data_IF_078417148627
#
_entry.id   IF_078417148627
#
_cell.length_a   1.000
_cell.length_b   1.000
_cell.length_c   1.000
_cell.angle_alpha   90.00
_cell.angle_beta   90.00
_cell.angle_gamma   90.00
#
_symmetry.space_group_name_H-M   'P 1'
#
loop_
_entity.id
_entity.type
_entity.pdbx_description
1 polymer ?
#
# COMPACT_ATOMS: atom_id res chain seq x y z
N UNK A 1 -12.53 -10.70 -1.61
CA UNK A 1 -13.10 -11.56 -2.39
C UNK A 1 -13.80 -10.96 -4.01
N UNK A 2 -14.79 -10.53 -4.30
CA UNK A 2 -15.27 -10.04 -5.41
C UNK A 2 -14.14 -9.31 -5.90
N UNK A 3 -13.59 -9.04 -5.97
CA UNK A 3 -12.37 -7.51 -6.75
C UNK A 3 -11.97 -8.73 -7.85
N UNK A 4 -10.69 -9.83 -6.80
CA UNK A 4 -9.90 -10.58 -7.20
C UNK A 4 -10.16 -11.62 -7.97
N UNK A 5 -11.48 -12.35 -7.46
CA UNK A 5 -12.20 -13.15 -8.25
C UNK A 5 -12.54 -12.57 -9.58
N UNK A 6 -13.03 -11.40 -10.18
CA UNK A 6 -13.47 -10.75 -10.87
C UNK A 6 -12.24 -10.91 -11.98
N UNK A 7 -10.87 -10.41 -11.54
CA UNK A 7 -9.52 -9.86 -12.14
C UNK A 7 -9.67 -11.41 -12.70
N UNK A 8 -9.54 -12.82 -11.99
CA UNK A 8 -9.58 -14.10 -12.41
C UNK A 8 -10.19 -13.92 -13.61
N UNK A 9 -11.03 -14.47 -13.55
CA UNK A 9 -12.36 -14.61 -14.69
C UNK A 9 -12.11 -13.92 -15.48
N UNK A 10 -11.79 -12.29 -15.41
CA UNK A 10 -11.67 -11.50 -16.79
C UNK A 10 -10.54 -12.36 -17.89
N UNK A 11 -9.09 -12.45 -16.99
CA UNK A 11 -8.10 -13.34 -17.54
C UNK A 11 -8.28 -14.61 -17.93
N UNK A 12 -9.08 -15.34 -17.32
CA UNK A 12 -9.33 -16.37 -17.67
C UNK A 12 -9.72 -16.73 -19.23
N UNK A 13 -10.76 -15.50 -19.61
CA UNK A 13 -11.40 -15.28 -20.91
C UNK A 13 -10.22 -15.54 -22.22
N UNK A 14 -9.27 -15.22 -21.74
CA UNK A 14 -8.31 -15.34 -22.96
C UNK A 14 -8.56 -13.85 -24.00
N UNK A 15 -9.03 -12.76 -23.09
CA UNK A 15 -9.27 -11.69 -23.85
C UNK A 15 -8.25 -10.99 -24.65
N UNK A 16 -8.03 -10.65 -25.67
CA UNK A 16 -6.75 -9.36 -26.20
C UNK A 16 -6.51 -8.53 -25.16
N UNK A 17 -6.87 -7.81 -24.54
CA UNK A 17 -7.13 -7.04 -23.65
C UNK A 17 -7.33 -7.51 -22.17
N UNK A 18 -7.61 -8.46 -21.79
CA UNK A 18 -7.85 -9.12 -20.80
C UNK A 18 -7.33 -8.64 -19.64
N UNK A 19 -5.69 -8.19 -20.01
CA UNK A 19 -4.81 -8.40 -18.67
C UNK A 19 -4.24 -7.15 -18.77
N UNK A 20 -5.52 -6.03 -19.16
CA UNK A 20 -5.41 -4.64 -18.89
C UNK A 20 -6.45 -4.02 -17.71
N UNK A 21 -7.18 -5.35 -17.87
CA UNK A 21 -8.45 -5.14 -16.69
C UNK A 21 -7.32 -4.82 -15.62
N UNK A 22 -8.09 -3.43 -14.80
CA UNK A 22 -7.47 -3.29 -14.00
C UNK A 22 -8.34 -1.92 -13.05
N UNK A 23 -8.85 -2.97 -11.34
CA UNK A 23 -10.00 -2.17 -10.41
C UNK A 23 -9.12 -1.11 -9.30
N UNK A 24 -9.14 -0.14 -9.16
CA UNK A 24 -8.29 1.10 -8.18
C UNK A 24 -8.88 0.65 -6.94
N UNK A 25 -10.59 0.58 -6.99
CA UNK A 25 -10.77 0.42 -5.49
C UNK A 25 -11.83 -0.18 -5.87
N UNK A 26 -12.40 -0.57 -4.87
CA UNK A 26 -13.94 -1.41 -4.71
C UNK A 26 -14.39 -1.51 -3.35
N UNK A 27 -14.09 -0.70 -2.66
CA UNK A 27 -14.28 -0.12 -1.32
C UNK A 27 -16.05 0.83 -0.90
N UNK A 28 -15.94 0.63 0.15
CA UNK A 28 -17.42 1.74 0.84
C UNK A 28 -16.50 2.88 1.71
N UNK A 29 -15.27 2.61 1.74
CA UNK A 29 -14.56 3.50 2.77
C UNK A 29 -13.29 4.75 1.65
N UNK A 30 -13.10 4.32 1.15
CA UNK A 30 -11.77 4.25 0.08
C UNK A 30 -12.66 4.38 -1.35
N UNK A 31 -11.71 5.57 -1.81
CA UNK A 31 -11.88 5.59 -3.38
C UNK A 31 -10.58 6.05 -3.95
N UNK A 32 -10.12 5.64 -5.23
CA UNK A 32 -8.59 5.83 -5.69
C UNK A 32 -9.13 6.47 -7.17
N UNK A 33 -8.70 8.11 -6.90
CA UNK A 33 -9.04 8.71 -8.63
C UNK A 33 -7.06 8.33 -8.68
N UNK A 34 -6.67 8.25 -9.37
CA UNK A 34 -5.36 7.94 -10.82
C UNK A 34 -5.20 7.99 -12.03
N UNK A 35 -4.13 8.24 -11.98
CA UNK A 35 -3.66 8.41 -14.12
C UNK A 35 -2.83 8.82 -14.46
N UNK A 36 -2.32 8.26 -15.79
CA UNK A 36 -1.21 9.37 -16.62
C UNK A 36 -1.53 10.66 -16.16
N UNK A 37 -1.71 11.26 -15.19
CA UNK A 37 -1.77 12.65 -15.18
C UNK A 37 -0.65 13.74 -14.31
N UNK A 38 -0.09 14.78 -15.14
CA UNK A 38 0.38 15.58 -14.19
C UNK A 38 -0.58 15.86 -12.76
N UNK A 39 0.32 16.05 -11.50
CA UNK A 39 -0.24 16.48 -10.35
C UNK A 39 -1.19 17.57 -10.65
N UNK A 40 -1.22 18.45 -11.13
CA UNK A 40 -1.88 19.46 -11.41
C UNK A 40 -3.30 19.36 -12.43
N UNK A 41 -3.25 17.95 -13.15
CA UNK A 41 -4.58 17.95 -13.94
C UNK A 41 -5.64 17.20 -13.36
N UNK A 42 -4.96 16.72 -12.23
CA UNK A 42 -6.07 15.42 -10.99
C UNK A 42 -7.85 16.45 -11.30
N UNK A 43 -7.63 17.41 -11.07
CA UNK A 43 -8.67 17.73 -10.52
C UNK A 43 -9.35 18.46 -12.01
N UNK A 44 -8.47 18.94 -13.12
CA UNK A 44 -9.53 19.32 -14.47
C UNK A 44 -9.52 18.12 -14.91
N UNK A 45 -9.10 16.70 -14.91
CA UNK A 45 -9.55 15.75 -15.48
C UNK A 45 -10.66 14.78 -14.67
N UNK A 46 -10.66 15.07 -13.27
CA UNK A 46 -11.55 14.13 -12.43
C UNK A 46 -12.44 15.45 -11.83
N UNK A 47 -13.73 15.39 -12.26
CA UNK A 47 -14.26 17.01 -12.20
C UNK A 47 -14.91 16.46 -10.38
N UNK A 48 -14.92 15.42 -10.33
CA UNK A 48 -15.71 15.05 -9.56
C UNK A 48 -14.90 15.15 -8.00
N UNK A 49 -13.50 15.12 -8.02
CA UNK A 49 -12.88 15.87 -6.91
C UNK A 49 -12.98 17.72 -6.91
N UNK A 50 -13.51 18.23 -7.68
CA UNK A 50 -14.51 19.54 -7.46
C UNK A 50 -15.72 19.82 -7.45
N UNK A 51 -16.34 19.29 -7.12
CA UNK A 51 -17.28 19.23 -6.22
C UNK A 51 -17.67 19.22 -4.64
N UNK A 52 -18.12 19.78 -4.52
CA UNK A 52 -18.53 20.46 -3.05
C UNK A 52 -18.48 19.63 -2.52
N UNK A 53 -19.30 18.01 -2.78
CA UNK A 53 -20.10 17.02 -1.75
C UNK A 53 -18.95 15.68 -2.07
N UNK A 54 -17.77 15.91 -2.82
CA UNK A 54 -16.45 15.45 -2.44
C UNK A 54 -15.66 16.08 -0.86
N UNK A 55 -15.87 15.89 0.09
CA UNK A 55 -15.58 15.45 1.22
C UNK A 55 -14.76 14.49 1.61
N UNK A 56 -13.31 14.57 2.47
CA UNK A 56 -12.85 13.33 3.12
C UNK A 56 -12.33 13.62 4.54
N UNK A 57 -12.66 12.97 5.04
CA UNK A 57 -11.54 13.13 6.87
C UNK A 57 -10.15 12.71 6.10
N UNK A 58 -9.39 12.44 5.22
CA UNK A 58 -8.25 12.08 4.85
C UNK A 58 -7.87 12.44 3.13
N UNK A 59 -6.81 12.58 2.96
CA UNK A 59 -6.23 12.85 1.64
C UNK A 59 -4.71 12.08 1.48
N UNK A 60 -4.81 11.03 0.28
CA UNK A 60 -3.47 10.83 0.16
C UNK A 60 -3.24 10.83 -1.04
N UNK A 61 -1.90 11.51 -1.59
CA UNK A 61 -1.57 11.98 -3.17
C UNK A 61 -0.20 11.16 -3.21
N UNK A 62 0.24 10.82 -4.38
CA UNK A 62 1.53 10.18 -4.97
C UNK A 62 1.63 10.51 -6.21
N UNK A 63 2.88 11.29 -6.53
CA UNK A 63 3.42 11.37 -7.34
C UNK A 63 4.32 10.93 -8.38
N UNK A 64 4.62 9.82 -8.99
CA UNK A 64 5.31 8.41 -9.22
C UNK A 64 6.30 8.82 -10.31
N UNK A 65 7.51 9.07 -10.51
CA UNK A 65 8.69 9.34 -11.46
C UNK A 65 9.13 7.22 -11.75
N UNK A 66 9.10 7.45 -13.17
CA UNK A 66 8.99 5.67 -13.76
C UNK A 66 10.55 6.32 -14.73
N UNK A 67 10.96 4.98 -14.42
CA UNK A 67 12.12 4.59 -15.42
C UNK A 67 11.85 3.82 -16.78
N UNK A 68 10.79 3.41 -16.68
CA UNK A 68 10.06 3.01 -17.87
C UNK A 68 9.27 3.88 -18.85
N UNK A 69 9.52 3.57 -20.29
CA UNK A 69 9.36 4.72 -21.55
C UNK A 69 8.14 4.04 -21.60
N UNK A 70 7.32 3.44 -20.86
CA UNK A 70 5.74 3.04 -21.68
C UNK A 70 5.19 3.28 -20.52
N UNK A 71 4.01 3.92 -20.59
CA UNK A 71 3.09 4.31 -19.31
C UNK A 71 2.17 3.53 -19.03
N UNK A 72 1.60 2.79 -18.07
CA UNK A 72 0.68 2.28 -17.42
C UNK A 72 0.18 2.69 -16.61
N UNK A 73 -1.38 2.93 -16.91
CA UNK A 73 -2.37 3.55 -15.69
C UNK A 73 -2.25 2.39 -14.76
N UNK A 74 -2.74 1.12 -14.75
CA UNK A 74 -2.29 0.49 -13.67
C UNK A 74 -1.70 0.55 -12.23
N UNK A 75 -0.13 1.06 -13.59
CA UNK A 75 0.93 1.40 -11.96
C UNK A 75 1.25 2.65 -11.39
N UNK A 76 0.07 3.61 -11.78
CA UNK A 76 0.21 5.06 -11.15
C UNK A 76 -0.55 4.16 -9.55
N UNK A 77 0.15 5.61 -8.79
CA UNK A 77 -0.42 5.47 -7.42
C UNK A 77 -1.42 6.16 -6.98
N UNK A 78 -2.30 6.12 -6.05
CA UNK A 78 -2.22 5.31 -4.91
C UNK A 78 -2.87 3.96 -5.17
N UNK A 79 -1.81 2.51 -4.35
CA UNK A 79 -2.77 1.26 -4.73
C UNK A 79 -3.94 1.72 -3.64
N UNK A 80 -4.50 0.48 -3.04
CA UNK A 80 -5.88 0.07 -2.82
C UNK A 80 -5.28 0.47 -1.34
N UNK A 81 -4.53 0.51 -0.68
CA UNK A 81 -4.05 0.01 0.69
C UNK A 81 -3.18 1.44 1.06
N UNK A 82 -2.16 1.15 0.02
CA UNK A 82 -0.13 2.13 0.30
C UNK A 82 -0.37 2.94 -1.27
N UNK A 83 0.14 3.87 -0.85
CA UNK A 83 1.36 4.64 -1.16
C UNK A 83 2.63 4.57 -1.29
N UNK A 84 3.93 3.98 -2.30
CA UNK A 84 5.03 4.39 -2.04
C UNK A 84 5.75 4.83 -2.90
N UNK A 85 6.79 5.42 -1.93
CA UNK A 85 7.96 6.49 -2.70
C UNK A 85 9.05 5.18 -2.51
N UNK A 86 9.44 5.18 -3.24
CA UNK A 86 10.91 3.56 -2.24
C UNK A 86 11.08 2.81 -3.89
N UNK A 87 11.87 1.77 -3.44
CA UNK A 87 11.51 0.81 -4.11
C UNK A 87 11.71 -0.63 -3.17
N UNK A 88 11.09 -1.58 -3.40
CA UNK A 88 11.50 -2.74 -2.67
C UNK A 88 12.63 -3.80 -3.65
N UNK A 89 13.63 -3.26 -2.88
CA UNK A 89 14.88 -4.23 -3.52
C UNK A 89 14.08 -6.12 -3.17
N UNK A 90 13.77 -6.81 -2.18
CA UNK A 90 13.51 -7.77 -1.85
C UNK A 90 12.33 -8.42 -2.22
N UNK A 91 11.44 -8.09 -3.30
CA UNK A 91 10.22 -8.08 -4.03
C UNK A 91 10.11 -9.51 -5.22
N UNK A 92 11.36 -9.93 -5.39
CA UNK A 92 11.73 -11.48 -5.88
C UNK A 92 11.71 -12.24 -4.71
N UNK A 93 12.31 -11.92 -3.74
CA UNK A 93 12.12 -13.28 -2.72
C UNK A 93 11.02 -13.35 -2.14
N UNK A 94 10.91 -11.93 -1.81
CA UNK A 94 9.17 -11.63 -1.07
C UNK A 94 7.93 -12.74 -1.75
N UNK A 95 7.78 -12.71 -3.27
CA UNK A 95 7.32 -13.06 -4.32
C UNK A 95 6.94 -14.65 -4.43
N UNK A 96 8.16 -14.88 -4.09
CA UNK A 96 8.86 -16.80 -4.52
C UNK A 96 8.40 -17.12 -3.17
N UNK A 97 8.44 -16.43 -1.76
CA UNK A 97 7.97 -16.79 -0.36
C UNK A 97 6.44 -17.04 -0.39
N UNK A 98 5.84 -15.82 -0.80
CA UNK A 98 4.37 -15.83 -0.60
C UNK A 98 3.48 -17.25 -1.78
N UNK A 99 4.49 -17.46 -3.05
CA UNK A 99 3.79 -18.64 -3.72
C UNK A 99 4.08 -20.06 -3.10
N UNK A 100 5.42 -20.05 -2.65
CA UNK A 100 5.97 -21.52 -1.74
C UNK A 100 4.65 -21.70 -0.95
N UNK A 101 3.79 -20.42 -0.16
CA UNK A 101 3.14 -20.33 0.59
C UNK A 101 2.01 -20.85 0.65
N UNK A 102 1.61 -20.45 -0.86
CA UNK A 102 0.01 -20.95 -1.01
C UNK A 102 -0.86 -22.04 -0.84
N UNK A 103 0.35 -23.05 -0.74
CA UNK A 103 -0.74 -24.63 -0.55
C UNK A 103 -0.92 -24.93 1.21
N UNK A 104 -0.28 -23.80 2.00
CA UNK A 104 -0.08 -24.08 3.35
C UNK A 104 -0.98 -23.47 3.81
N UNK A 105 -1.26 -22.09 3.17
CA UNK A 105 -1.72 -20.60 3.78
C UNK A 105 -3.12 -21.56 4.43
N UNK A 106 -3.43 -20.88 5.63
CA UNK A 106 -4.81 -20.81 6.19
C UNK A 106 -5.23 -19.81 7.03
N UNK A 107 -6.75 -19.59 6.89
CA UNK A 107 -7.14 -17.92 7.88
C UNK A 107 -8.85 -18.39 7.97
N UNK A 108 -8.87 -18.76 9.77
CA UNK A 108 -9.98 -19.30 9.82
C UNK A 108 -11.14 -18.31 9.54
N UNK A 109 -10.43 -16.42 9.12
CA UNK A 109 -11.32 -15.46 8.74
C UNK A 109 -12.11 -15.63 7.17
N UNK A 110 -10.95 -16.19 6.24
CA UNK A 110 -11.40 -16.74 4.62
C UNK A 110 -12.03 -18.19 4.67
N UNK A 111 -11.68 -19.00 5.30
CA UNK A 111 -12.15 -19.86 5.22
C UNK A 111 -11.86 -20.29 3.78
N UNK A 112 -12.55 -21.23 3.45
CA UNK A 112 -12.31 -21.78 1.65
C UNK A 112 -12.57 -21.08 0.89
N UNK A 113 -12.97 -19.70 1.15
CA UNK A 113 -12.67 -18.45 -0.24
C UNK A 113 -10.85 -17.83 -0.04
N UNK A 114 -10.21 -18.19 0.72
CA UNK A 114 -8.89 -18.08 0.50
C UNK A 114 -8.53 -18.85 -0.46
N UNK A 115 -8.35 -19.90 -1.07
CA UNK A 115 -8.13 -20.45 -2.45
C UNK A 115 -8.34 -19.62 -3.40
N UNK A 116 -9.99 -18.84 -3.46
CA UNK A 116 -10.08 -18.33 -4.98
C UNK A 116 -9.28 -17.09 -5.12
N UNK A 117 -8.16 -16.66 -3.60
CA UNK A 117 -7.60 -15.40 -4.47
C UNK A 117 -6.25 -15.56 -4.83
N UNK A 118 -6.18 -17.19 -5.24
CA UNK A 118 -4.97 -17.24 -6.02
C UNK A 118 -5.14 -17.16 -7.44
N UNK A 119 -3.91 -16.93 -8.37
CA UNK A 119 -2.46 -16.55 -7.65
C UNK A 119 -3.07 -14.87 -6.91
N UNK A 120 -2.44 -15.08 -5.91
CA UNK A 120 -2.23 -13.76 -5.15
C UNK A 120 -1.43 -12.50 -6.01
N UNK A 121 -0.77 -12.90 -6.09
CA UNK A 121 0.00 -11.89 -6.76
C UNK A 121 0.65 -12.36 -8.43
N UNK A 122 0.06 -11.40 -9.29
CA UNK A 122 0.20 -12.41 -10.82
C UNK A 122 1.60 -12.14 -10.79
N UNK A 123 2.31 -12.59 -11.96
CA UNK A 123 3.38 -12.15 -12.73
C UNK A 123 3.39 -10.89 -13.11
N UNK A 124 4.95 -10.65 -13.03
CA UNK A 124 5.69 -8.99 -13.53
C UNK A 124 4.93 -7.83 -12.98
N UNK A 125 3.71 -8.17 -11.76
CA UNK A 125 3.25 -6.83 -11.20
C UNK A 125 4.98 -6.33 -10.41
N UNK A 126 4.39 -4.45 -10.28
CA UNK A 126 5.89 -3.90 -9.38
C UNK A 126 5.51 -4.39 -8.41
N UNK A 127 6.69 -3.62 -7.75
CA UNK A 127 7.20 -3.87 -5.93
C UNK A 127 5.58 -4.02 -5.24
N UNK A 128 5.23 -2.59 -5.48
CA UNK A 128 4.19 -1.79 -4.73
C UNK A 128 3.28 -2.83 -4.86
N UNK A 129 2.56 -2.93 -6.12
CA UNK A 129 1.58 -4.11 -5.85
C UNK A 129 1.57 -5.09 -5.42
N UNK A 130 2.83 -5.31 -5.69
CA UNK A 130 3.04 -7.12 -5.20
C UNK A 130 2.86 -6.53 -3.71
N UNK A 131 3.49 -5.94 -2.96
CA UNK A 131 3.55 -4.80 -0.95
C UNK A 131 1.73 -5.22 -1.06
N UNK A 132 1.05 -4.52 -1.81
CA UNK A 132 -0.51 -3.91 -2.04
C UNK A 132 -1.45 -5.55 -1.54
N UNK A 133 -0.77 -6.48 -2.84
CA UNK A 133 -1.99 -7.25 -2.59
C UNK A 133 -1.68 -8.56 -0.64
N UNK A 134 -0.38 -8.46 -0.94
CA UNK A 134 -0.06 -8.66 0.47
C UNK A 134 -0.68 -8.58 1.39
N UNK A 135 -0.81 -7.01 1.83
CA UNK A 135 -1.30 -5.80 2.70
C UNK A 135 -2.41 -6.18 2.77
N UNK A 136 -3.04 -6.39 1.91
CA UNK A 136 -4.72 -6.93 2.00
C UNK A 136 -5.08 -8.18 2.23
N UNK A 137 -4.27 -9.02 1.74
CA UNK A 137 -4.85 -10.40 1.87
C UNK A 137 -4.49 -10.51 3.48
N UNK A 138 -3.43 -9.98 4.41
CA UNK A 138 -3.26 -9.77 5.87
C UNK A 138 -4.39 -9.21 6.74
N UNK A 139 -4.93 -7.90 5.98
CA UNK A 139 -6.20 -7.25 6.67
C UNK A 139 -7.58 -8.35 6.37
N UNK A 140 -7.56 -8.84 5.02
CA UNK A 140 -8.67 -9.39 4.90
C UNK A 140 -8.68 -10.68 5.73
N UNK A 141 -7.45 -11.21 6.31
CA UNK A 141 -7.77 -12.27 6.89
C UNK A 141 -7.42 -11.96 9.11
N UNK A 142 -8.39 -11.02 9.03
CA UNK A 142 -8.10 -10.10 9.83
C UNK A 142 -7.06 -9.51 10.77
N UNK A 143 -6.05 -9.25 10.35
CA UNK A 143 -4.78 -8.57 11.25
C UNK A 143 -5.05 -6.97 10.97
N UNK A 144 -4.64 -6.32 12.24
CA UNK A 144 -5.06 -4.98 12.58
C UNK A 144 -3.86 -4.06 11.46
N UNK A 145 -4.57 -3.23 10.89
CA UNK A 145 -3.58 -2.43 9.80
C UNK A 145 -2.22 -2.29 10.45
N UNK A 146 -1.85 -1.35 11.43
CA UNK A 146 -0.42 -1.09 12.06
C UNK A 146 0.48 -2.35 12.29
N UNK A 147 -0.44 -3.49 12.84
CA UNK A 147 0.10 -5.18 12.63
C UNK A 147 0.64 -5.30 11.57
N UNK A 148 -0.27 -5.21 10.70
CA UNK A 148 0.44 -6.29 9.33
C UNK A 148 1.17 -5.30 8.81
N UNK A 149 1.56 -3.69 8.45
CA UNK A 149 2.58 -2.92 8.72
C UNK A 149 3.50 -3.06 8.87
N UNK A 150 3.69 -3.43 10.85
CA UNK A 150 4.82 -3.79 11.50
C UNK A 150 5.75 -5.19 11.25
N UNK A 151 5.05 -6.04 10.62
CA UNK A 151 5.20 -7.58 10.38
C UNK A 151 6.01 -7.72 8.65
N UNK A 152 5.41 -6.42 7.72
CA UNK A 152 6.03 -6.49 6.31
C UNK A 152 6.93 -5.49 6.43
N UNK A 153 7.27 -4.62 7.00
CA UNK A 153 8.38 -3.53 7.14
C UNK A 153 8.74 -3.11 8.59
N UNK A 154 9.26 -4.56 9.32
CA UNK A 154 9.49 -4.55 10.75
C UNK A 154 11.08 -3.25 10.64
N UNK A 155 11.09 -2.34 11.97
CA UNK A 155 11.96 -1.57 12.83
C UNK A 155 13.22 -2.34 12.55
N UNK A 156 14.36 -1.57 12.83
CA UNK A 156 15.54 -2.90 12.75
C UNK A 156 15.65 -3.19 14.33
N UNK A 157 15.11 -4.21 14.77
CA UNK A 157 14.74 -4.36 16.16
C UNK A 157 16.10 -5.16 16.50
N UNK A 158 16.97 -5.79 16.12
CA UNK A 158 17.65 -7.43 16.33
C UNK A 158 19.23 -6.70 17.72
N UNK A 159 19.63 -5.51 16.66
CA UNK A 159 20.59 -4.75 17.64
C UNK A 159 19.70 -3.15 18.33
N UNK A 160 19.05 -3.40 18.64
CA UNK A 160 18.28 -1.73 19.38
C UNK A 160 18.36 -1.97 20.46
N UNK A 161 19.31 -1.90 21.37
CA UNK A 161 19.77 -1.65 22.82
C UNK A 161 18.66 -0.89 23.66
N UNK A 162 18.03 -0.38 22.98
CA UNK A 162 16.73 0.99 24.15
C UNK A 162 15.19 0.35 23.92
N UNK A 163 15.33 -0.84 22.85
CA UNK A 163 13.56 -1.42 22.43
C UNK A 163 13.46 -2.00 23.39
N UNK A 164 11.85 -1.22 23.67
CA UNK A 164 11.17 -1.86 24.04
C UNK A 164 10.97 -3.35 24.32
N UNK A 165 10.85 -4.46 25.82
CA UNK A 165 10.88 -5.42 25.50
C UNK A 165 9.79 -6.27 24.57
N UNK A 166 8.53 -5.65 24.69
CA UNK A 166 7.32 -5.91 24.20
C UNK A 166 7.61 -6.06 22.65
N UNK A 167 7.97 -4.98 22.10
CA UNK A 167 8.40 -4.43 20.78
C UNK A 167 9.08 -5.51 20.32
N UNK A 168 10.45 -5.34 21.11
CA UNK A 168 11.14 -6.91 20.42
C UNK A 168 10.90 -8.07 20.40
N UNK A 169 9.80 -8.64 21.47
CA UNK A 169 9.31 -9.85 21.53
C UNK A 169 8.30 -9.69 20.30
N UNK A 170 7.63 -8.71 20.06
CA UNK A 170 6.59 -8.88 18.77
C UNK A 170 7.19 -9.17 17.58
N UNK A 171 8.24 -8.43 17.77
CA UNK A 171 9.20 -8.49 15.92
C UNK A 171 9.88 -9.90 15.66
N UNK A 172 10.46 -10.48 17.15
CA UNK A 172 10.96 -11.67 17.23
C UNK A 172 10.08 -12.76 16.35
N UNK A 173 9.14 -12.97 17.09
CA UNK A 173 7.74 -13.61 17.05
C UNK A 173 7.33 -13.38 15.62
N UNK A 174 7.12 -12.51 15.04
CA UNK A 174 6.64 -12.33 13.57
C UNK A 174 7.76 -12.39 12.25
N UNK A 175 8.94 -12.61 12.68
CA UNK A 175 10.27 -12.76 11.94
C UNK A 175 10.09 -14.02 10.88
N UNK A 176 9.71 -15.30 12.01
CA UNK A 176 9.61 -16.09 11.85
C UNK A 176 8.42 -16.47 10.31
N UNK A 177 7.43 -15.95 10.71
CA UNK A 177 6.14 -15.92 9.89
C UNK A 177 6.66 -14.68 8.58
N UNK A 178 6.70 -13.73 8.45
CA UNK A 178 6.74 -12.84 7.13
C UNK A 178 8.55 -12.46 7.14
N UNK A 179 8.74 -12.81 6.07
CA UNK A 179 9.97 -11.96 5.78
C UNK A 179 10.09 -10.36 5.30
N UNK A 180 11.01 -9.14 5.52
CA UNK A 180 11.14 -8.09 5.05
C UNK A 180 10.66 -7.57 4.37
N UNK A 181 9.55 -6.80 4.09
CA UNK A 181 9.82 -6.19 2.56
C UNK A 181 10.42 -4.81 2.52
N UNK A 182 11.60 -5.30 2.29
CA UNK A 182 13.00 -4.33 2.59
C UNK A 182 13.18 -3.54 1.51
N UNK A 183 14.20 -2.54 1.19
CA UNK A 183 14.04 -1.27 0.08
C UNK A 183 14.20 0.38 0.79
N UNK A 184 14.34 0.76 0.30
CA UNK A 184 14.53 2.41 0.13
C UNK A 184 12.48 2.53 0.21
N UNK A 185 12.08 2.98 1.19
CA UNK A 185 10.65 2.89 1.36
C UNK A 185 10.06 4.27 1.93
N UNK A 186 9.82 5.19 2.15
CA UNK A 186 8.56 6.30 2.49
C UNK A 186 7.12 5.56 2.00
N UNK A 187 5.96 5.06 2.65
CA UNK A 187 5.05 4.15 2.68
C UNK A 187 3.87 5.14 3.64
N UNK A 188 2.61 5.63 2.78
CA UNK A 188 1.75 5.98 3.72
C UNK A 188 0.59 4.77 3.27
N UNK A 189 -0.15 4.79 4.36
CA UNK A 189 -1.35 3.14 4.37
C UNK A 189 -2.78 3.89 5.09
N UNK A 190 -3.60 3.11 4.69
CA UNK A 190 -4.86 3.34 5.06
C UNK A 190 -5.65 2.10 4.90
N UNK A 191 -6.43 1.93 5.69
CA UNK A 191 -7.77 1.11 5.45
C UNK A 191 -9.02 1.95 5.39
N UNK A 192 -8.97 3.22 5.39
CA UNK A 192 -10.21 4.09 5.20
C UNK A 192 -10.75 4.27 6.99
N UNK A 193 -10.63 3.67 7.88
CA UNK A 193 -9.83 3.84 9.36
C UNK A 193 -9.20 4.38 9.94
N UNK A 194 -7.95 4.11 9.88
CA UNK A 194 -6.56 4.77 9.62
C UNK A 194 -5.99 4.99 9.20
N UNK A 195 -5.38 5.99 9.01
CA UNK A 195 -4.26 6.44 8.67
C UNK A 195 -2.57 6.38 8.99
N UNK A 196 -2.13 5.69 8.33
CA UNK A 196 -0.39 6.07 9.16
C UNK A 196 0.79 5.75 7.48
N UNK A 197 1.77 6.29 8.39
CA UNK A 197 3.21 6.09 7.46
C UNK A 197 4.34 5.70 8.21
N UNK A 198 5.37 4.70 7.67
CA UNK A 198 6.37 4.12 7.73
C UNK A 198 7.64 4.38 6.88
N UNK A 199 8.49 4.42 7.16
CA UNK A 199 9.90 4.52 6.83
C UNK A 199 10.47 2.76 6.92
N UNK A 200 11.35 2.80 6.12
CA UNK A 200 12.10 1.53 5.86
C UNK A 200 13.14 1.51 6.74
N UNK A 201 13.52 0.09 7.19
CA UNK A 201 14.12 0.33 8.60
C UNK A 201 15.51 1.14 8.55
N UNK A 202 16.00 1.79 7.53
CA UNK A 202 17.41 2.64 7.58
C UNK A 202 16.79 3.95 7.00
N UNK A 203 15.31 4.43 6.76
CA UNK A 203 14.77 5.49 6.86
C UNK A 203 15.65 6.57 5.89
N UNK A 204 15.78 5.66 4.53
CA UNK A 204 16.32 5.94 3.01
C UNK A 204 15.21 7.12 2.41
N UNK A 205 14.11 7.72 2.93
CA UNK A 205 13.41 8.25 2.09
C UNK A 205 12.64 9.14 3.38
N UNK A 206 12.82 10.50 2.39
CA UNK A 206 12.60 11.87 3.51
C UNK A 206 11.03 11.71 3.38
N UNK A 207 10.53 11.45 4.69
CA UNK A 207 8.94 11.60 5.52
C UNK A 207 9.03 13.05 6.24
N UNK A 208 7.97 13.77 5.97
CA UNK A 208 7.64 15.30 7.05
C UNK A 208 6.73 15.29 7.92
N UNK A 209 6.24 15.55 9.08
CA UNK A 209 4.93 16.28 8.92
C UNK A 209 5.04 17.36 9.71
N UNK A 210 3.24 17.84 9.81
CA UNK A 210 3.40 19.04 10.94
C UNK A 210 1.75 18.21 11.68
N UNK A 211 2.13 19.03 12.94
CA UNK A 211 0.60 19.03 13.22
C UNK A 211 -0.39 20.34 13.52
N UNK A 212 -0.84 20.77 12.72
CA UNK A 212 -1.72 22.18 12.72
C UNK A 212 -2.63 22.57 14.10
N UNK A 213 -3.03 23.53 14.53
CA UNK A 213 -3.81 23.67 15.65
C UNK A 213 -5.34 22.78 15.27
N UNK A 214 -5.84 23.11 13.98
CA UNK A 214 -7.20 22.48 13.80
C UNK A 214 -7.08 20.59 13.92
N UNK A 215 -5.60 20.67 14.24
CA UNK A 215 -6.02 19.06 15.02
C UNK A 215 -5.62 18.31 13.30
N UNK A 216 -4.84 19.13 12.47
CA UNK A 216 -4.63 18.07 11.18
C UNK A 216 -3.11 17.74 10.91
N UNK A 217 -3.14 16.79 10.84
CA UNK A 217 -1.77 16.02 10.24
C UNK A 217 -1.64 15.84 9.02
N UNK A 218 -0.57 16.84 8.65
CA UNK A 218 0.13 16.87 7.31
C UNK A 218 1.57 15.82 7.13
N UNK A 219 1.65 14.69 6.21
CA UNK A 219 2.78 13.92 6.02
C UNK A 219 3.08 14.43 4.56
N UNK A 220 4.33 14.85 4.23
CA UNK A 220 5.27 14.73 2.43
C UNK A 220 6.55 14.56 2.83
N UNK A 221 6.99 14.52 1.48
CA UNK A 221 8.27 13.67 1.14
C UNK A 221 9.11 15.52 1.46
N UNK A 222 8.68 16.62 0.94
CA UNK A 222 9.32 18.03 1.43
C UNK A 222 8.38 18.62 2.35
N UNK A 223 8.63 19.49 3.28
CA UNK A 223 8.57 20.46 3.82
C UNK A 223 7.78 21.68 2.64
N UNK A 224 6.68 22.46 3.13
CA UNK A 224 6.22 23.59 2.19
C UNK A 224 4.91 23.36 1.10
N UNK A 225 4.78 22.31 1.36
CA UNK A 225 4.17 21.11 0.22
C UNK A 225 2.73 21.88 0.00
N UNK A 226 1.99 22.46 1.24
CA UNK A 226 0.89 23.36 1.13
C UNK A 226 1.03 24.88 2.45
N UNK A 227 0.16 25.24 1.61
CA UNK A 227 0.34 26.91 2.61
C UNK A 227 -0.34 26.83 4.07
N UNK A 228 0.73 26.31 5.04
CA UNK A 228 -0.19 26.30 6.51
C UNK A 228 0.66 27.70 6.89
N UNK A 229 -0.39 29.16 6.86
CA UNK A 229 -0.23 29.98 8.12
C UNK A 229 0.90 29.79 9.21
N UNK A 230 2.07 30.12 9.67
CA UNK A 230 3.09 30.21 10.78
C UNK A 230 2.06 30.53 11.66
N UNK A 231 1.13 31.26 12.27
CA UNK A 231 0.78 31.94 12.98
C UNK A 231 -0.35 31.31 14.09
N UNK A 232 0.38 31.38 15.10
CA UNK A 232 -0.05 31.36 17.02
C UNK A 232 -0.43 29.88 17.40
#
# INVERSE_FOLDING_TARGET
>A
MIRKTASHAIRALGLRHGTEYFVPSMSTRTVVYKGLLLADQVGQYYRDLMDERAVSALALVHQRFSTNTFPEWALAHPYRLVAHNGEINTVRGNYNWMRAREGAVRSPVLGEDLQRLWPLIYPEQSDTACFDNVLELLLMSGYPLAQAMMMMIPEAWEQHAHMDPRRRAFYEYHAAMMEPWDGPAAIAFTDGRQIGATLDRNGLRPARYILTDDERVILASEVGVLPVPESR
#
